data_IF_631084520231
#
_entry.id   IF_631084520231
#
_cell.length_a   1.000
_cell.length_b   1.000
_cell.length_c   1.000
_cell.angle_alpha   90.00
_cell.angle_beta   90.00
_cell.angle_gamma   90.00
#
_symmetry.space_group_name_H-M   'P 1'
#
loop_
_entity.id
_entity.type
_entity.pdbx_description
1 polymer ?
#
# COMPACT_ATOMS: atom_id res chain seq x y z
N UNK A 1 17.99 -22.72 0.08
CA UNK A 1 18.33 -22.01 0.93
C UNK A 1 17.42 -21.22 0.70
N UNK A 2 16.91 -20.91 1.76
CA UNK A 2 15.68 -19.63 2.38
C UNK A 2 16.55 -18.61 2.67
N UNK A 3 16.46 -17.74 1.49
CA UNK A 3 17.00 -16.44 2.01
C UNK A 3 15.80 -15.53 2.69
N UNK A 4 16.11 -15.13 4.13
CA UNK A 4 14.92 -14.62 4.37
C UNK A 4 15.64 -12.87 4.27
N UNK A 5 15.02 -12.20 3.46
CA UNK A 5 15.29 -11.10 3.10
C UNK A 5 15.18 -10.23 4.36
N UNK A 6 15.66 -9.87 5.36
CA UNK A 6 14.92 -8.88 6.50
C UNK A 6 15.26 -7.41 6.19
N UNK A 7 14.23 -6.65 5.60
CA UNK A 7 14.83 -5.78 5.20
C UNK A 7 14.00 -4.66 6.20
N UNK A 8 14.44 -4.07 7.40
CA UNK A 8 14.16 -2.95 8.46
C UNK A 8 14.04 -2.05 7.79
N UNK A 9 12.85 -1.49 6.93
CA UNK A 9 12.48 -0.69 6.07
C UNK A 9 11.79 0.61 7.62
N UNK A 10 12.49 1.59 7.99
CA UNK A 10 12.18 1.99 8.50
C UNK A 10 11.15 3.83 7.86
N UNK A 11 10.09 2.85 7.65
CA UNK A 11 8.82 3.54 7.30
C UNK A 11 7.94 4.97 7.89
N UNK A 12 8.27 6.02 7.42
CA UNK A 12 7.58 7.25 8.14
C UNK A 12 6.36 7.48 7.58
N UNK A 13 5.49 6.27 7.74
CA UNK A 13 4.14 6.34 7.41
C UNK A 13 2.98 7.59 7.73
N UNK A 14 2.58 9.08 7.17
CA UNK A 14 1.67 9.46 7.93
C UNK A 14 0.21 9.05 6.80
N UNK A 15 -0.35 8.46 7.30
CA UNK A 15 -1.62 8.46 6.89
C UNK A 15 -3.00 8.93 7.31
N UNK A 16 -3.44 9.94 6.55
CA UNK A 16 -4.98 10.56 6.93
C UNK A 16 -6.21 10.20 6.49
N UNK A 17 -6.79 9.66 7.24
CA UNK A 17 -8.33 9.04 6.78
C UNK A 17 -9.13 9.87 7.02
N UNK A 18 -10.49 10.78 5.95
CA UNK A 18 -11.37 10.96 6.31
C UNK A 18 -12.48 10.08 5.89
N UNK A 19 -13.56 9.50 6.47
CA UNK A 19 -14.74 8.70 6.08
C UNK A 19 -15.88 9.78 6.56
N UNK A 20 -16.92 9.14 5.57
CA UNK A 20 -18.01 10.04 5.45
C UNK A 20 -19.00 8.90 5.05
N UNK A 21 -19.48 8.41 6.37
CA UNK A 21 -21.11 7.70 6.31
C UNK A 21 -22.15 8.23 6.02
N UNK A 22 -23.38 8.35 5.22
CA UNK A 22 -24.65 8.67 4.91
C UNK A 22 -25.63 7.14 5.50
N UNK A 23 -26.05 7.47 6.61
CA UNK A 23 -27.44 6.69 7.08
C UNK A 23 -28.63 7.12 5.82
N UNK A 24 -29.23 6.05 5.18
CA UNK A 24 -30.08 6.50 4.44
C UNK A 24 -31.53 6.67 5.56
N UNK A 25 -32.14 7.77 5.27
CA UNK A 25 -33.36 7.98 6.36
C UNK A 25 -34.53 7.06 5.61
N UNK A 26 -34.72 6.21 6.22
CA UNK A 26 -36.29 5.26 5.77
C UNK A 26 -36.82 4.73 6.90
N UNK A 27 -37.39 5.00 8.10
CA UNK A 27 -37.99 4.75 8.98
C UNK A 27 -39.15 5.81 9.42
N UNK A 28 -39.92 6.52 8.29
CA UNK A 28 -40.90 7.35 9.21
C UNK A 28 -42.55 6.24 8.99
N UNK A 29 -42.62 5.76 9.42
CA UNK A 29 -43.97 5.36 9.88
C UNK A 29 -44.44 4.30 10.66
N UNK A 30 -44.25 3.91 11.97
CA UNK A 30 -45.58 3.22 12.49
C UNK A 30 -45.04 3.64 14.18
N UNK A 31 -46.82 4.03 14.53
CA UNK A 31 -46.79 4.73 16.12
C UNK A 31 -46.53 3.24 16.63
N UNK A 32 -46.17 2.79 17.90
CA UNK A 32 -46.35 2.22 18.83
C UNK A 32 -45.42 2.82 20.28
N UNK A 33 -46.25 3.28 21.50
CA UNK A 33 -45.39 3.47 22.69
C UNK A 33 -45.05 2.02 23.36
N UNK A 34 -43.96 1.93 23.09
CA UNK A 34 -42.98 1.23 24.53
C UNK A 34 -41.97 1.92 25.20
N UNK A 35 -41.73 2.56 26.07
CA UNK A 35 -40.87 3.44 26.96
C UNK A 35 -39.33 1.82 26.83
N UNK A 36 -38.77 1.87 25.86
CA UNK A 36 -37.87 1.18 25.45
C UNK A 36 -36.36 1.82 25.45
N UNK A 37 -35.17 2.34 26.38
CA UNK A 37 -34.15 3.35 26.00
C UNK A 37 -33.85 2.85 24.86
N UNK A 38 -33.65 3.65 23.87
CA UNK A 38 -32.37 3.66 22.62
C UNK A 38 -31.86 3.92 22.63
N UNK A 39 -30.88 2.30 22.35
CA UNK A 39 -29.60 2.26 22.29
C UNK A 39 -29.17 2.68 21.07
N UNK A 40 -28.86 3.60 21.32
CA UNK A 40 -27.84 4.85 20.63
C UNK A 40 -26.70 3.83 20.24
N UNK A 41 -26.66 3.30 19.06
CA UNK A 41 -25.14 2.63 18.61
C UNK A 41 -23.97 3.53 18.64
N UNK A 42 -23.36 3.70 19.83
CA UNK A 42 -21.96 4.88 20.09
C UNK A 42 -21.30 4.21 19.28
N UNK A 43 -21.13 4.92 17.96
CA UNK A 43 -20.07 5.23 16.90
C UNK A 43 -18.50 5.58 17.69
N UNK A 44 -18.23 4.61 18.13
CA UNK A 44 -16.18 4.87 18.68
C UNK A 44 -15.49 5.06 17.94
N UNK A 45 -14.11 5.62 17.84
CA UNK A 45 -13.23 5.55 17.05
C UNK A 45 -12.42 4.24 16.93
N UNK A 46 -12.58 3.01 17.42
CA UNK A 46 -11.98 2.14 17.17
C UNK A 46 -12.72 1.33 16.47
N UNK A 47 -14.14 1.61 16.33
CA UNK A 47 -14.77 0.84 14.69
C UNK A 47 -14.42 0.95 13.69
N UNK A 48 -13.79 2.00 13.45
CA UNK A 48 -12.75 1.66 11.84
C UNK A 48 -11.34 1.21 12.13
N UNK A 49 -10.89 0.11 11.61
CA UNK A 49 -9.54 -0.40 11.74
C UNK A 49 -8.58 0.68 11.76
N UNK A 50 -6.91 0.31 12.03
CA UNK A 50 -5.71 1.16 11.80
C UNK A 50 -4.97 1.38 10.75
N UNK A 51 -5.07 2.88 10.76
CA UNK A 51 -4.50 3.54 9.09
C UNK A 51 -3.91 2.64 8.58
N UNK A 52 -4.32 2.56 6.99
CA UNK A 52 -3.32 1.39 6.33
C UNK A 52 -4.18 0.64 6.18
N UNK A 53 -4.74 0.15 6.93
CA UNK A 53 -5.58 -1.35 7.10
C UNK A 53 -6.70 -0.97 5.65
N UNK A 54 -7.24 -2.29 5.22
CA UNK A 54 -8.12 -1.90 3.82
C UNK A 54 -8.85 -3.27 4.42
N UNK A 55 -10.12 -2.84 4.15
CA UNK A 55 -11.53 -3.95 4.37
C UNK A 55 -11.93 -4.16 5.65
N UNK A 56 -11.44 -3.67 6.41
CA UNK A 56 -11.78 -3.87 7.75
C UNK A 56 -12.88 -4.38 8.38
N UNK A 57 -13.62 -3.59 7.61
CA UNK A 57 -15.89 -3.69 8.34
C UNK A 57 -16.30 -3.97 7.38
N UNK A 58 -17.45 -4.80 7.86
CA UNK A 58 -18.51 -4.58 7.20
C UNK A 58 -19.79 -3.12 7.24
N UNK A 59 -20.38 -3.08 6.33
CA UNK A 59 -21.37 -1.83 6.38
C UNK A 59 -23.10 -2.20 6.95
N UNK A 60 -23.56 -2.20 7.87
CA UNK A 60 -24.98 -2.52 7.61
C UNK A 60 -25.96 -1.79 6.10
N UNK A 61 -27.01 -3.00 6.40
CA UNK A 61 -27.71 -2.73 4.94
C UNK A 61 -28.45 -1.34 4.48
N UNK A 62 -28.08 -0.53 3.18
CA UNK A 62 -28.22 0.63 2.95
C UNK A 62 -27.88 1.37 2.93
N UNK A 63 -26.45 1.46 4.13
CA UNK A 63 -25.54 2.04 4.63
C UNK A 63 -24.78 2.45 3.24
N UNK A 64 -24.08 3.53 3.07
CA UNK A 64 -22.74 4.21 1.90
C UNK A 64 -21.87 4.59 3.26
N UNK A 65 -20.48 4.28 2.58
CA UNK A 65 -19.38 5.04 2.97
C UNK A 65 -18.15 6.22 1.81
N UNK A 66 -17.83 6.95 1.92
CA UNK A 66 -16.54 7.51 1.09
C UNK A 66 -15.55 7.70 1.92
N UNK A 67 -14.36 7.56 1.44
CA UNK A 67 -13.53 7.73 2.47
C UNK A 67 -12.05 8.50 1.60
N UNK A 68 -11.38 9.23 2.05
CA UNK A 68 -10.09 9.65 1.19
C UNK A 68 -9.40 9.60 1.96
N UNK A 69 -8.03 9.04 1.91
CA UNK A 69 -6.80 8.85 2.35
C UNK A 69 -5.43 9.13 1.65
N UNK A 70 -4.90 9.77 2.77
CA UNK A 70 -3.50 10.12 2.44
C UNK A 70 -2.68 9.70 2.74
N UNK A 71 -1.42 9.35 1.65
CA UNK A 71 0.02 8.29 2.54
C UNK A 71 1.15 9.29 1.98
N UNK A 72 2.06 9.54 2.55
CA UNK A 72 3.18 9.36 2.23
C UNK A 72 4.72 8.56 2.66
N UNK A 73 5.29 8.02 2.13
CA UNK A 73 6.22 7.22 2.18
C UNK A 73 7.63 7.68 1.90
N UNK A 74 8.88 7.89 2.69
CA UNK A 74 10.14 8.16 2.22
C UNK A 74 11.15 7.21 2.99
N UNK A 75 11.69 6.78 1.38
CA UNK A 75 13.34 5.75 1.51
C UNK A 75 14.14 6.27 1.37
N UNK A 76 15.10 6.43 2.15
CA UNK A 76 16.36 7.12 1.99
C UNK A 76 17.80 5.89 2.86
N UNK A 77 17.66 4.52 1.86
CA UNK A 77 18.66 4.09 2.94
C UNK A 77 18.89 2.72 1.71
N UNK A 78 19.88 2.27 0.96
CA UNK A 78 19.70 0.94 -0.03
C UNK A 78 20.60 -0.65 1.03
N UNK A 79 19.48 -1.35 0.85
CA UNK A 79 19.58 -2.79 1.58
C UNK A 79 19.70 -3.60 0.62
N UNK A 80 20.90 -4.67 0.95
CA UNK A 80 21.21 -6.14 0.43
C UNK A 80 20.93 -6.96 1.39
N UNK A 81 19.49 -8.15 1.23
CA UNK A 81 18.78 -8.68 2.27
C UNK A 81 18.95 -7.50 3.79
N UNK A 82 19.29 -7.86 5.16
CA UNK A 82 19.37 -7.25 6.20
C UNK A 82 20.56 -6.06 6.47
N UNK A 83 21.49 -6.00 5.10
CA UNK A 83 23.04 -5.23 5.34
C UNK A 83 22.62 -3.80 4.43
N UNK A 84 22.98 -2.58 5.38
CA UNK A 84 22.71 -1.80 4.69
C UNK A 84 24.33 -1.72 3.69
N UNK A 85 23.59 -1.33 2.77
CA UNK A 85 24.66 -0.70 1.35
C UNK A 85 25.44 0.55 1.44
N UNK A 86 26.85 0.75 1.30
CA UNK A 86 27.05 2.03 0.99
C UNK A 86 27.37 2.15 -0.67
N UNK A 87 26.97 3.70 -1.26
CA UNK A 87 27.38 3.54 -2.60
C UNK A 87 28.60 2.65 -3.19
N UNK A 88 29.77 2.63 -2.50
CA UNK A 88 30.88 2.19 -2.84
C UNK A 88 30.66 0.42 -2.81
N UNK A 89 30.03 0.07 -1.74
CA UNK A 89 29.57 -1.53 -2.30
C UNK A 89 28.70 -1.84 -3.34
N UNK A 90 27.45 -1.01 -3.60
CA UNK A 90 26.34 -0.73 -4.92
C UNK A 90 27.50 -1.17 -5.72
N UNK A 91 28.16 0.02 -6.09
CA UNK A 91 28.82 -0.13 -7.56
C UNK A 91 30.13 -1.07 -7.98
N UNK A 92 29.98 -1.90 -6.75
CA UNK A 92 30.99 -3.36 -7.15
C UNK A 92 29.89 -4.65 -7.34
N UNK A 93 28.86 -4.43 -7.49
CA UNK A 93 27.72 -5.14 -8.03
C UNK A 93 27.63 -5.40 -9.43
N UNK A 94 27.68 -6.73 -9.82
CA UNK A 94 27.12 -6.56 -11.39
C UNK A 94 26.32 -6.09 -12.10
N UNK A 95 26.17 -5.43 -13.49
CA UNK A 95 25.14 -4.85 -13.91
C UNK A 95 24.50 -5.84 -15.24
N UNK A 96 23.53 -6.35 -14.72
CA UNK A 96 22.67 -7.78 -15.47
C UNK A 96 23.03 -7.29 -16.97
N UNK A 97 22.16 -5.79 -17.46
CA UNK A 97 22.25 -5.26 -19.23
C UNK A 97 23.98 -5.06 -19.56
N UNK A 98 25.04 -5.84 -19.30
CA UNK A 98 26.33 -5.71 -19.41
C UNK A 98 26.91 -5.05 -19.61
N UNK A 99 26.92 -3.25 -20.14
CA UNK A 99 27.92 -2.16 -20.31
C UNK A 99 27.37 -1.22 -19.60
N UNK A 100 28.05 -0.74 -18.68
CA UNK A 100 28.94 -1.03 -18.24
C UNK A 100 29.02 -2.35 -17.43
N UNK A 101 29.78 -2.78 -16.92
CA UNK A 101 30.16 -4.15 -16.27
C UNK A 101 28.85 -4.64 -15.06
N UNK A 102 29.92 -3.13 -14.15
CA UNK A 102 29.19 -3.14 -13.32
C UNK A 102 27.94 -1.50 -13.03
N UNK A 103 27.51 -1.72 -11.30
CA UNK A 103 26.26 -0.72 -11.21
C UNK A 103 27.19 0.85 -11.43
N UNK A 104 26.14 1.99 -11.51
CA UNK A 104 27.09 3.33 -12.10
C UNK A 104 26.57 4.26 -11.64
N UNK A 105 24.81 3.87 -11.24
CA UNK A 105 23.87 4.77 -11.04
C UNK A 105 23.77 4.27 -9.13
N UNK A 106 23.26 5.58 -8.68
CA UNK A 106 22.78 4.87 -6.82
C UNK A 106 21.79 5.17 -6.84
N UNK A 107 20.53 5.29 -6.30
CA UNK A 107 19.64 5.76 -5.95
C UNK A 107 20.16 6.42 -4.12
N UNK A 108 19.70 7.69 -4.19
CA UNK A 108 20.12 7.79 -2.40
C UNK A 108 19.11 8.10 -2.02
N UNK A 109 17.85 8.35 -2.59
CA UNK A 109 16.44 8.48 -1.72
C UNK A 109 15.57 8.38 -2.73
N UNK A 110 14.22 7.99 -2.15
CA UNK A 110 12.95 8.09 -2.85
C UNK A 110 11.90 8.80 -1.72
N UNK A 111 11.24 9.44 -2.35
CA UNK A 111 9.41 10.21 -1.78
C UNK A 111 8.07 9.54 -2.90
N UNK A 112 7.08 9.03 -1.84
CA UNK A 112 6.29 8.94 -2.55
C UNK A 112 4.48 9.58 -2.23
N UNK A 113 4.15 10.03 -2.43
CA UNK A 113 2.68 10.59 -1.79
C UNK A 113 1.86 9.72 -3.13
N UNK A 114 0.77 9.44 -2.21
CA UNK A 114 -0.45 8.35 -1.98
C UNK A 114 -1.65 9.24 -1.97
N UNK A 115 -2.82 9.32 -3.15
CA UNK A 115 -4.39 9.28 -2.41
C UNK A 115 -5.00 8.69 -2.52
N UNK A 116 -5.48 8.01 -1.71
CA UNK A 116 -6.67 7.23 -2.13
C UNK A 116 -8.03 7.67 -1.83
N UNK A 117 -8.72 7.17 -2.93
CA UNK A 117 -10.27 7.65 -2.92
C UNK A 117 -10.81 5.98 -2.71
N UNK A 118 -11.44 5.65 -1.46
CA UNK A 118 -12.40 4.55 -1.35
C UNK A 118 -14.22 5.05 -1.31
N UNK A 119 -15.11 4.25 -1.88
CA UNK A 119 -16.36 3.90 -1.39
C UNK A 119 -16.67 2.93 -1.11
N UNK A 120 -17.67 2.30 -0.07
CA UNK A 120 -18.53 1.50 0.03
C UNK A 120 -19.79 1.53 0.29
N UNK A 121 -20.68 0.61 -0.13
CA UNK A 121 -21.78 0.47 -0.05
C UNK A 121 -22.39 -1.46 0.07
N UNK A 122 -23.46 -1.28 1.12
CA UNK A 122 -23.85 -2.49 1.39
C UNK A 122 -25.35 -3.06 0.85
N UNK A 123 -25.84 -3.34 0.26
CA UNK A 123 -26.62 -3.88 -0.49
C UNK A 123 -28.03 -4.77 0.41
N UNK A 124 -27.23 -5.42 1.41
CA UNK A 124 -27.35 -6.78 2.18
C UNK A 124 -26.52 -6.40 3.66
N UNK A 125 -27.27 -6.99 4.84
CA UNK A 125 -26.49 -6.48 5.76
C UNK A 125 -25.07 -8.27 5.91
N UNK A 126 -25.69 -9.27 4.67
CA UNK A 126 -24.22 -10.21 4.43
C UNK A 126 -23.41 -9.33 3.14
N UNK A 127 -22.93 -8.36 3.13
CA UNK A 127 -22.85 -8.51 1.45
C UNK A 127 -22.06 -6.57 1.55
N UNK A 128 -21.36 -6.11 1.39
CA UNK A 128 -20.70 -4.62 1.48
C UNK A 128 -19.66 -4.66 -0.08
N UNK A 129 -20.08 -4.47 -1.13
CA UNK A 129 -19.35 -3.66 -2.12
C UNK A 129 -18.53 -2.62 -1.62
N UNK A 130 -17.36 -3.12 -1.89
CA UNK A 130 -16.04 -1.47 -2.08
C UNK A 130 -15.52 -1.47 -3.36
N UNK A 131 -14.94 -0.01 -3.88
CA UNK A 131 -13.86 0.29 -4.72
C UNK A 131 -13.22 1.64 -4.26
N UNK A 132 -12.23 0.85 -4.99
CA UNK A 132 -11.32 2.03 -4.49
C UNK A 132 -10.29 2.25 -5.70
N UNK A 133 -9.34 3.65 -6.01
CA UNK A 133 -8.90 4.10 -6.82
C UNK A 133 -7.69 4.85 -6.04
N UNK A 134 -6.21 5.15 -6.82
CA UNK A 134 -5.04 5.32 -5.82
C UNK A 134 -4.37 6.13 -6.93
N UNK A 135 -3.96 6.99 -6.56
CA UNK A 135 -3.09 8.51 -7.30
C UNK A 135 -1.77 8.18 -6.68
N UNK A 136 -0.41 8.28 -7.72
CA UNK A 136 0.80 7.70 -6.94
C UNK A 136 1.44 9.28 -7.30
N UNK A 137 2.10 9.63 -7.14
CA UNK A 137 3.57 10.38 -6.99
C UNK A 137 4.66 10.28 -6.65
N UNK A 138 5.78 10.08 -7.41
CA UNK A 138 7.16 9.21 -7.26
C UNK A 138 8.32 10.18 -7.28
N UNK A 139 9.04 10.59 -6.49
CA UNK A 139 10.26 10.81 -6.54
C UNK A 139 11.25 10.79 -6.51
N UNK A 140 12.46 10.34 -7.30
CA UNK A 140 13.49 9.86 -6.77
C UNK A 140 14.63 10.54 -7.28
N UNK A 141 15.64 10.24 -6.06
CA UNK A 141 17.24 11.20 -6.49
C UNK A 141 18.28 9.89 -6.51
N UNK A 142 18.96 10.18 -7.45
CA UNK A 142 20.26 9.24 -7.66
C UNK A 142 21.63 10.20 -8.08
N UNK A 143 22.57 9.59 -7.65
CA UNK A 143 24.02 9.35 -8.14
C UNK A 143 24.26 8.78 -9.29
N UNK A 144 24.83 9.46 -9.95
CA UNK A 144 25.82 8.84 -11.71
C UNK A 144 27.13 8.73 -10.59
N UNK A 145 28.21 7.52 -11.07
CA UNK A 145 29.30 7.59 -10.81
C UNK A 145 29.78 7.34 -12.33
N UNK A 146 31.40 7.53 -12.74
CA UNK A 146 32.41 7.10 -13.89
C UNK A 146 32.27 5.69 -13.63
N UNK A 147 31.63 5.10 -14.81
CA UNK A 147 31.95 3.55 -15.20
C UNK A 147 33.28 2.71 -14.96
N UNK A 148 34.50 3.06 -15.01
CA UNK A 148 35.45 2.68 -14.96
C UNK A 148 36.80 3.48 -13.84
N UNK A 149 37.52 3.30 -14.02
CA UNK A 149 38.77 3.86 -12.66
C UNK A 149 38.29 4.18 -11.59
N UNK A 150 38.65 5.48 -11.20
CA UNK A 150 38.53 5.58 -9.64
C UNK A 150 36.76 5.87 -9.09
N UNK A 151 36.03 5.54 -10.12
CA UNK A 151 34.29 5.65 -9.61
C UNK A 151 34.39 7.04 -9.19
N UNK A 152 34.46 8.15 -9.46
CA UNK A 152 34.59 9.45 -9.25
C UNK A 152 32.45 9.29 -9.21
N UNK A 153 32.27 10.38 -8.44
CA UNK A 153 30.52 11.08 -8.83
C UNK A 153 30.80 11.97 -9.76
N UNK A 154 30.02 11.51 -10.86
CA UNK A 154 29.64 12.71 -11.65
C UNK A 154 28.31 13.72 -11.78
N UNK A 155 27.72 13.60 -10.75
CA UNK A 155 26.63 14.37 -10.28
C UNK A 155 25.31 13.41 -9.89
N UNK A 156 24.44 14.44 -9.15
CA UNK A 156 22.98 13.90 -8.86
C UNK A 156 21.86 14.39 -10.13
N UNK A 157 21.26 13.65 -9.99
CA UNK A 157 19.40 14.08 -10.63
C UNK A 157 18.27 13.47 -10.10
N UNK A 158 17.74 13.62 -10.40
CA UNK A 158 15.98 13.29 -10.33
C UNK A 158 15.17 12.89 -11.38
N UNK A 159 14.56 12.05 -10.85
CA UNK A 159 13.28 11.00 -11.84
C UNK A 159 11.92 11.04 -11.16
N UNK A 160 11.14 11.53 -11.90
CA UNK A 160 9.43 11.71 -11.22
C UNK A 160 8.59 11.41 -11.97
N UNK A 161 7.35 11.10 -11.38
CA UNK A 161 6.29 10.11 -11.77
C UNK A 161 4.92 10.39 -11.32
N UNK A 162 4.25 10.48 -11.74
CA UNK A 162 3.13 10.50 -11.62
C UNK A 162 1.53 10.48 -11.71
N UNK A 163 0.62 9.78 -11.39
CA UNK A 163 -0.55 8.86 -12.54
C UNK A 163 -1.28 7.92 -11.09
N UNK A 164 -2.64 7.65 -12.03
CA UNK A 164 -3.32 6.73 -11.73
C UNK A 164 -2.90 5.68 -11.73
N UNK A 165 -3.09 5.21 -10.71
CA UNK A 165 -2.41 3.96 -10.73
C UNK A 165 -3.22 2.88 -10.58
N UNK A 166 -4.61 2.86 -9.55
CA UNK A 166 -4.95 1.15 -9.62
C UNK A 166 -6.08 1.75 -9.69
N UNK A 167 -7.19 0.78 -9.92
CA UNK A 167 -8.40 0.46 -9.55
C UNK A 167 -8.72 -0.68 -9.13
N UNK A 168 -9.57 -0.87 -8.02
CA UNK A 168 -9.77 -2.23 -7.02
C UNK A 168 -11.45 -2.39 -7.03
N UNK A 169 -11.94 -2.99 -7.39
CA UNK A 169 -13.58 -3.74 -7.41
C UNK A 169 -13.59 -4.63 -6.04
N UNK A 170 -14.01 -4.89 -4.92
CA UNK A 170 -14.54 -5.85 -4.08
C UNK A 170 -15.54 -6.21 -3.69
N UNK A 171 -15.76 -7.38 -3.08
CA UNK A 171 -16.90 -7.31 -2.18
C UNK A 171 -16.49 -7.92 -1.15
N UNK A 172 -17.02 -7.48 0.29
CA UNK A 172 -16.61 -8.54 1.61
C UNK A 172 -18.05 -9.22 2.05
N UNK A 173 -17.86 -10.35 2.56
CA UNK A 173 -18.96 -11.25 2.62
C UNK A 173 -19.06 -11.67 4.19
N UNK A 174 -19.93 -11.47 4.54
CA UNK A 174 -19.86 -11.45 6.32
C UNK A 174 -19.92 -12.98 6.77
N UNK A 175 -19.27 -13.99 7.35
CA UNK A 175 -19.23 -15.20 7.71
C UNK A 175 -19.96 -15.61 9.16
N UNK A 176 -19.42 -14.18 10.24
CA UNK A 176 -19.73 -14.37 11.27
C UNK A 176 -19.65 -12.72 12.07
N UNK A 177 -21.09 -12.75 12.77
CA UNK A 177 -20.93 -11.59 13.37
C UNK A 177 -22.31 -11.51 14.46
N UNK A 178 -21.91 -11.95 15.91
CA UNK A 178 -22.47 -12.39 16.93
C UNK A 178 -21.64 -11.54 18.22
N UNK A 179 -22.15 -10.97 19.03
CA UNK A 179 -21.58 -10.45 20.39
C UNK A 179 -20.62 -9.01 19.77
N UNK A 180 -19.56 -9.62 20.15
CA UNK A 180 -18.11 -9.01 20.43
C UNK A 180 -17.18 -9.40 19.16
N UNK A 181 -17.64 -10.71 18.08
CA UNK A 181 -16.82 -11.12 17.14
C UNK A 181 -17.42 -11.13 15.83
N UNK A 182 -16.58 -10.68 15.28
CA UNK A 182 -17.01 -10.13 13.30
C UNK A 182 -15.78 -10.89 12.77
N UNK A 183 -16.25 -12.13 11.58
CA UNK A 183 -15.58 -12.51 10.63
C UNK A 183 -16.00 -12.40 9.49
N UNK A 184 -15.22 -11.79 8.25
CA UNK A 184 -15.80 -11.89 7.13
C UNK A 184 -14.95 -11.89 5.75
N UNK A 185 -14.56 -12.33 5.28
CA UNK A 185 -14.11 -12.13 4.08
C UNK A 185 -14.25 -11.40 2.81
N UNK A 186 -13.34 -11.19 1.74
CA UNK A 186 -13.12 -10.21 0.98
C UNK A 186 -12.62 -10.99 -0.24
N UNK A 187 -13.39 -10.50 -1.39
CA UNK A 187 -12.91 -11.38 -2.98
C UNK A 187 -12.98 -9.89 -3.66
N UNK A 188 -11.99 -9.39 -4.63
CA UNK A 188 -12.03 -8.42 -5.92
C UNK A 188 -11.02 -8.76 -6.70
N UNK A 189 -11.10 -7.86 -7.46
CA UNK A 189 -10.13 -7.55 -8.88
C UNK A 189 -9.35 -6.48 -8.90
N UNK A 190 -8.25 -5.92 -9.05
CA UNK A 190 -7.04 -5.14 -9.20
C UNK A 190 -7.03 -4.86 -10.40
N UNK A 191 -7.21 -3.76 -11.01
CA UNK A 191 -6.82 -3.70 -12.34
C UNK A 191 -5.55 -2.21 -11.96
N UNK A 192 -4.53 -2.74 -12.32
CA UNK A 192 -3.41 -1.81 -12.28
C UNK A 192 -3.18 -1.18 -13.85
N UNK A 193 -3.70 0.68 -13.71
CA UNK A 193 -3.96 1.14 -15.44
C UNK A 193 -2.71 2.13 -15.21
N UNK A 194 -1.54 2.53 -14.30
CA UNK A 194 -0.69 3.57 -14.36
C UNK A 194 -0.11 3.13 -15.61
N UNK A 195 0.81 4.14 -16.20
CA UNK A 195 1.78 3.85 -17.32
C UNK A 195 2.82 2.94 -16.82
N UNK A 196 3.22 1.86 -17.66
CA UNK A 196 4.53 1.32 -17.84
C UNK A 196 5.90 1.67 -18.49
N UNK A 197 6.02 2.87 -19.14
CA UNK A 197 6.87 2.98 -20.47
C UNK A 197 7.07 4.76 -20.13
N UNK A 198 6.93 5.46 -18.55
CA UNK A 198 7.50 6.53 -18.25
C UNK A 198 9.26 6.75 -18.61
N UNK A 199 9.10 7.76 -19.26
CA UNK A 199 10.46 7.95 -19.50
C UNK A 199 10.93 9.53 -18.55
N UNK A 200 12.15 9.84 -18.26
CA UNK A 200 13.30 11.15 -17.68
C UNK A 200 14.42 11.04 -18.53
N UNK A 201 14.86 12.29 -18.12
CA UNK A 201 16.49 12.31 -18.50
C UNK A 201 16.96 12.26 -17.66
N UNK A 202 18.18 11.55 -17.74
CA UNK A 202 19.05 11.49 -16.89
C UNK A 202 20.65 11.52 -16.88
N UNK A 203 21.24 11.41 -16.34
CA UNK A 203 22.48 11.55 -15.91
C UNK A 203 23.37 10.25 -16.22
N UNK A 204 23.74 10.08 -17.42
CA UNK A 204 24.35 8.57 -18.02
C UNK A 204 25.95 8.48 -17.49
N UNK A 205 26.06 7.14 -16.72
CA UNK A 205 27.71 7.08 -16.88
C UNK A 205 29.17 7.99 -17.40
N UNK A 206 28.49 8.21 -18.57
CA UNK A 206 29.59 8.68 -19.69
C UNK A 206 29.26 10.31 -19.42
N UNK A 207 28.89 11.17 -18.45
CA UNK A 207 28.78 12.22 -18.18
C UNK A 207 27.64 12.94 -19.33
N UNK A 208 27.37 12.52 -20.11
CA UNK A 208 25.75 13.00 -20.84
C UNK A 208 24.45 12.84 -20.70
N UNK A 209 23.68 13.47 -20.70
CA UNK A 209 21.86 13.79 -20.23
C UNK A 209 21.32 12.76 -20.86
N UNK A 210 20.75 11.24 -21.29
CA UNK A 210 19.69 11.51 -21.97
C UNK A 210 18.37 10.77 -21.51
N UNK A 211 17.22 10.23 -22.49
CA UNK A 211 16.18 9.95 -22.13
C UNK A 211 16.32 8.64 -22.02
N UNK A 212 15.60 8.29 -20.92
CA UNK A 212 15.77 6.40 -20.48
C UNK A 212 14.07 6.10 -20.06
N UNK A 213 13.85 5.14 -20.46
CA UNK A 213 12.73 4.52 -19.77
C UNK A 213 13.06 4.27 -18.29
N UNK A 214 12.31 4.79 -17.52
CA UNK A 214 12.49 5.02 -15.72
C UNK A 214 12.68 3.24 -15.31
N UNK A 215 13.09 3.00 -13.98
CA UNK A 215 13.05 1.76 -13.57
C UNK A 215 11.54 1.48 -13.14
N UNK A 216 11.07 -0.13 -12.61
CA UNK A 216 10.08 -0.26 -12.68
C UNK A 216 8.87 0.56 -11.76
N UNK A 217 10.05 0.40 -10.08
CA UNK A 217 9.99 1.50 -8.69
C UNK A 217 9.10 2.52 -9.19
N UNK A 218 9.55 3.45 -10.40
CA UNK A 218 9.10 4.46 -10.85
C UNK A 218 7.84 4.73 -11.49
N UNK A 219 7.54 3.38 -12.16
CA UNK A 219 6.85 3.28 -13.28
C UNK A 219 5.23 3.50 -12.39
N UNK A 220 4.38 4.17 -13.17
CA UNK A 220 2.96 4.57 -12.72
C UNK A 220 2.15 3.17 -12.33
N UNK A 221 2.73 1.74 -13.20
CA UNK A 221 2.15 0.24 -13.23
C UNK A 221 2.10 -0.53 -14.10
N UNK A 222 1.94 -1.63 -14.13
CA UNK A 222 2.21 -2.77 -15.29
C UNK A 222 1.39 -3.44 -16.36
N UNK A 223 0.15 -2.70 -15.92
CA UNK A 223 -1.31 -2.97 -16.89
C UNK A 223 -1.82 -4.32 -16.42
N UNK A 224 -1.03 -4.89 -14.98
CA UNK A 224 -1.44 -6.10 -14.96
C UNK A 224 -2.87 -6.34 -14.40
N UNK A 225 -3.84 -6.99 -14.16
CA UNK A 225 -5.09 -7.96 -13.44
C UNK A 225 -4.53 -8.96 -12.40
N UNK A 226 -4.85 -7.96 -10.98
CA UNK A 226 -5.11 -9.34 -9.83
C UNK A 226 -5.94 -9.70 -9.51
N UNK A 227 -6.25 -11.19 -8.51
CA UNK A 227 -7.10 -11.34 -8.06
C UNK A 227 -6.65 -10.87 -6.44
N UNK A 228 -7.83 -10.56 -6.17
CA UNK A 228 -7.38 -9.65 -4.22
C UNK A 228 -8.76 -10.84 -3.69
N UNK A 229 -8.06 -11.38 -2.55
CA UNK A 229 -8.42 -12.32 -1.76
C UNK A 229 -8.12 -11.86 -0.08
N UNK A 230 -9.05 -11.43 0.63
CA UNK A 230 -8.49 -11.32 2.45
C UNK A 230 -9.67 -12.07 3.51
N UNK A 231 -8.76 -12.51 4.09
CA UNK A 231 -10.05 -13.04 5.08
C UNK A 231 -9.30 -11.86 7.05
N UNK A 232 -10.83 -11.17 7.43
CA UNK A 232 -10.37 -10.72 8.19
C UNK A 232 -11.27 -11.08 9.78
N UNK A 233 -10.88 -11.07 10.95
CA UNK A 233 -11.11 -11.37 12.22
C UNK A 233 -10.63 -10.40 12.88
N UNK A 234 -12.05 -10.04 13.89
CA UNK A 234 -12.06 -8.78 14.55
C UNK A 234 -12.49 -9.19 15.94
N UNK A 235 -12.27 -8.93 17.71
CA UNK A 235 -13.13 -9.05 18.57
C UNK A 235 -12.56 -8.12 19.76
N UNK A 236 -13.76 -7.29 20.04
CA UNK A 236 -14.06 -6.28 21.22
C UNK A 236 -14.05 -6.80 22.85
N UNK A 237 -13.22 -6.13 23.59
CA UNK A 237 -12.81 -7.03 24.80
C UNK A 237 -13.01 -5.45 25.51
N UNK A 238 -14.02 -4.98 25.90
CA UNK A 238 -14.57 -3.65 26.52
C UNK A 238 -13.70 -2.37 25.66
N UNK A 239 -12.78 -2.11 26.21
CA UNK A 239 -12.36 -0.69 25.90
C UNK A 239 -11.28 -1.02 24.63
N UNK A 240 -10.84 -2.14 24.19
CA UNK A 240 -9.99 -2.98 23.44
C UNK A 240 -11.09 -3.63 22.45
N UNK A 241 -9.73 -3.20 20.40
CA UNK A 241 -10.90 -4.15 20.01
C UNK A 241 -8.92 -4.54 19.11
N UNK A 242 -9.31 -6.12 19.16
CA UNK A 242 -8.13 -6.80 18.62
C UNK A 242 -8.77 -6.71 16.94
N UNK A 243 -7.87 -7.36 16.34
CA UNK A 243 -8.19 -8.41 14.99
C UNK A 243 -6.65 -9.04 14.61
N UNK A 244 -6.86 -9.58 13.45
CA UNK A 244 -6.23 -9.97 12.61
C UNK A 244 -6.58 -10.00 11.07
N UNK A 245 -5.68 -9.61 9.92
CA UNK A 245 -6.04 -9.94 8.36
C UNK A 245 -5.69 -10.47 7.56
N UNK A 246 -5.35 -11.86 6.77
CA UNK A 246 -4.60 -12.27 5.53
C UNK A 246 -5.38 -11.58 4.88
N UNK A 247 -4.07 -11.30 3.83
CA UNK A 247 -4.79 -10.77 2.10
C UNK A 247 -3.23 -11.16 1.62
N UNK A 248 -4.05 -11.63 0.32
CA UNK A 248 -3.35 -12.11 -0.81
C UNK A 248 -3.71 -11.27 -2.23
N UNK A 249 -2.56 -10.96 -2.77
CA UNK A 249 -2.92 -10.55 -4.07
C UNK A 249 -2.01 -11.47 -5.36
N UNK A 250 -2.89 -11.84 -6.45
CA UNK A 250 -2.30 -12.90 -7.25
C UNK A 250 -2.69 -12.21 -8.77
N UNK A 251 -1.62 -12.06 -9.61
CA UNK A 251 -1.39 -11.83 -10.77
C UNK A 251 -2.34 -12.88 -11.77
N UNK A 252 -3.66 -12.50 -12.41
CA UNK A 252 -4.53 -13.46 -13.18
C UNK A 252 -4.33 -13.49 -14.54
N UNK A 253 -3.49 -12.06 -15.07
CA UNK A 253 -3.78 -11.37 -16.35
C UNK A 253 -1.72 -11.21 -16.26
N UNK A 254 -1.26 -11.60 -16.93
CA UNK A 254 0.45 -11.12 -17.01
C UNK A 254 0.56 -10.85 -18.39
N UNK A 255 1.40 -9.58 -18.60
CA UNK A 255 1.76 -8.89 -19.63
C UNK A 255 3.11 -8.87 -19.63
N UNK A 256 4.22 -8.23 -20.09
CA UNK A 256 5.44 -8.36 -20.58
C UNK A 256 6.07 -8.83 -19.19
N UNK A 257 6.39 -7.85 -18.47
CA UNK A 257 6.08 -7.66 -17.05
C UNK A 257 4.91 -7.77 -16.01
N UNK A 258 5.28 -8.14 -14.89
CA UNK A 258 4.14 -7.91 -13.70
C UNK A 258 5.08 -7.43 -12.22
N UNK A 259 4.35 -6.30 -11.54
CA UNK A 259 5.13 -6.87 -10.18
C UNK A 259 4.38 -8.23 -9.47
N UNK A 260 5.31 -8.52 -8.71
CA UNK A 260 5.17 -9.66 -8.13
C UNK A 260 3.81 -9.94 -7.20
N UNK A 261 3.32 -11.39 -6.84
CA UNK A 261 2.19 -11.71 -6.01
C UNK A 261 2.81 -11.22 -4.77
N UNK A 262 1.35 -10.98 -4.06
CA UNK A 262 1.60 -10.12 -2.55
C UNK A 262 1.32 -10.80 -1.80
N UNK A 263 1.33 -11.54 -0.30
CA UNK A 263 0.90 -11.97 0.70
C UNK A 263 1.36 -10.85 1.63
N UNK A 264 -0.13 -10.86 2.53
CA UNK A 264 0.53 -9.80 3.39
C UNK A 264 -0.18 -10.43 4.81
N UNK A 265 0.05 -10.67 6.29
CA UNK A 265 -0.70 -10.56 7.28
C UNK A 265 -0.36 -9.51 8.42
N UNK A 266 -1.45 -8.76 8.73
CA UNK A 266 -1.65 -7.95 10.04
C UNK A 266 -2.42 -8.41 10.79
N UNK A 267 -1.51 -8.16 11.75
CA UNK A 267 -2.41 -8.10 13.59
C UNK A 267 -2.41 -6.74 14.24
N UNK A 268 -3.04 -6.35 14.57
CA UNK A 268 -3.45 -5.33 15.78
C UNK A 268 -3.91 -5.07 16.49
N UNK A 269 -4.10 -3.78 17.58
CA UNK A 269 -5.00 -3.75 18.88
C UNK A 269 -5.06 -2.35 18.82
N UNK A 270 -6.44 -1.89 19.25
CA UNK A 270 -6.91 -0.51 19.40
C UNK A 270 -7.67 0.06 20.77
N UNK A 271 -7.62 0.47 21.06
CA UNK A 271 -8.01 1.20 22.72
C UNK A 271 -8.59 2.25 22.44
N UNK A 272 -9.67 2.62 22.56
CA UNK A 272 -10.57 4.09 23.02
C UNK A 272 -9.68 4.97 24.22
N UNK A 273 -9.38 5.65 23.92
CA UNK A 273 -8.73 6.80 24.91
C UNK A 273 -10.29 7.60 25.63
N UNK A 274 -11.39 8.05 24.51
CA UNK A 274 -12.39 8.83 25.31
C UNK A 274 -13.21 8.38 23.72
N UNK A 275 -14.94 8.83 23.85
CA UNK A 275 -15.85 8.48 22.78
C UNK A 275 -15.55 8.99 21.75
N UNK A 276 -14.40 9.71 21.44
CA UNK A 276 -14.15 9.88 19.87
C UNK A 276 -13.03 9.70 19.56
N UNK A 277 -11.77 9.46 20.35
CA UNK A 277 -10.85 9.14 19.97
C UNK A 277 -10.32 7.51 20.08
N UNK A 278 -9.36 6.80 19.29
CA UNK A 278 -8.65 5.39 19.55
C UNK A 278 -7.12 5.68 18.97
N UNK A 279 -6.39 5.43 20.40
CA UNK A 279 -5.29 4.99 20.10
C UNK A 279 -5.21 3.50 19.19
N UNK A 280 -4.10 3.18 18.21
CA UNK A 280 -4.01 1.69 17.65
C UNK A 280 -2.65 1.44 17.28
N UNK A 281 -2.21 0.16 17.40
CA UNK A 281 -0.59 -0.56 17.33
C UNK A 281 -0.99 -1.84 16.22
N UNK A 282 -0.17 -1.38 15.16
CA UNK A 282 -0.14 -2.63 14.30
C UNK A 282 0.80 -3.44 13.81
N UNK A 283 0.86 -4.56 13.94
CA UNK A 283 2.33 -5.04 13.04
C UNK A 283 1.90 -5.94 11.80
N UNK A 284 2.59 -5.78 10.70
CA UNK A 284 2.78 -6.30 9.02
C UNK A 284 3.30 -6.92 8.98
N UNK A 285 3.03 -8.34 8.66
CA UNK A 285 4.31 -8.80 7.82
C UNK A 285 3.68 -9.42 6.13
N UNK A 286 4.59 -8.63 5.25
CA UNK A 286 4.64 -9.03 3.98
C UNK A 286 5.55 -9.54 3.40
N UNK A 287 5.14 -10.78 1.77
CA UNK A 287 5.93 -11.19 1.23
C UNK A 287 5.49 -10.69 -0.13
N UNK A 288 6.38 -10.14 -0.55
CA UNK A 288 6.23 -10.09 -2.31
C UNK A 288 7.37 -10.63 -2.78
N UNK A 289 6.59 -11.20 -4.39
CA UNK A 289 7.60 -11.86 -5.22
C UNK A 289 8.26 -10.99 -6.10
N UNK A 290 9.52 -11.02 -6.94
CA UNK A 290 10.36 -11.04 -7.39
C UNK A 290 9.08 -10.32 -8.85
N UNK A 291 9.31 -9.00 -9.10
CA UNK A 291 8.63 -8.82 -10.63
C UNK A 291 9.17 -9.70 -11.84
N UNK A 292 7.80 -10.52 -11.99
CA UNK A 292 7.51 -11.44 -12.97
C UNK A 292 8.22 -10.72 -14.61
N UNK A 293 8.60 -11.46 -15.44
CA UNK A 293 9.15 -10.95 -16.77
C UNK A 293 10.05 -9.71 -16.37
N UNK A 294 10.41 -9.04 -17.68
CA UNK A 294 11.13 -8.40 -17.92
C UNK A 294 10.70 -7.10 -18.89
N UNK A 295 10.52 -5.85 -19.04
CA UNK A 295 10.65 -5.04 -19.78
C UNK A 295 12.06 -5.09 -20.94
N UNK A 296 12.42 -5.24 -21.60
CA UNK A 296 13.55 -4.48 -23.18
C UNK A 296 14.27 -3.28 -23.06
N UNK A 297 12.63 -2.51 -22.62
CA UNK A 297 13.46 -1.05 -22.81
C UNK A 297 14.08 -0.53 -21.58
N UNK A 298 13.48 -1.27 -20.38
CA UNK A 298 14.35 -1.06 -18.90
C UNK A 298 15.33 -1.76 -18.50
N UNK A 299 16.57 -0.68 -19.16
CA UNK A 299 18.14 -0.87 -18.99
C UNK A 299 19.06 -0.54 -18.89
N UNK A 300 19.00 0.03 -17.53
CA UNK A 300 19.91 0.83 -17.03
C UNK A 300 21.19 0.41 -15.42
N UNK A 301 22.28 0.95 -15.39
CA UNK A 301 23.00 0.73 -14.62
C UNK A 301 22.92 0.95 -13.19
N UNK A 302 21.62 0.52 -13.02
CA UNK A 302 21.12 0.62 -11.43
C UNK A 302 20.38 -0.61 -11.03
N UNK A 303 20.31 -0.67 -9.99
CA UNK A 303 19.75 -2.07 -8.91
C UNK A 303 17.91 -1.95 -9.17
N UNK A 304 17.75 -0.65 -9.11
CA UNK A 304 16.46 -0.64 -9.27
C UNK A 304 15.56 -0.58 -10.99
N UNK A 305 17.08 -1.38 -11.52
CA UNK A 305 16.42 -1.49 -13.40
C UNK A 305 16.13 -3.36 -13.19
N UNK A 306 16.79 -3.91 -12.08
CA UNK A 306 16.75 -5.59 -12.54
C UNK A 306 14.85 -5.95 -11.38
N UNK A 307 14.57 -6.23 -12.21
CA UNK A 307 13.12 -6.91 -11.94
C UNK A 307 13.65 -8.20 -10.76
N UNK A 308 14.38 -8.63 -9.98
CA UNK A 308 14.53 -9.22 -9.42
C UNK A 308 15.03 -8.52 -7.80
N UNK A 309 15.13 -7.39 -7.52
CA UNK A 309 15.43 -6.99 -6.65
C UNK A 309 14.11 -6.36 -6.47
N UNK A 310 13.13 -6.62 -6.42
CA UNK A 310 11.58 -6.48 -6.39
C UNK A 310 10.65 -6.75 -5.26
N UNK A 311 11.41 -8.39 -4.83
CA UNK A 311 10.68 -9.34 -3.75
C UNK A 311 11.44 -9.22 -2.44
N UNK A 312 10.85 -9.70 -1.51
CA UNK A 312 11.35 -10.05 0.09
C UNK A 312 10.40 -9.82 0.57
N UNK A 313 10.55 -10.58 2.19
CA UNK A 313 9.79 -10.24 3.22
C UNK A 313 9.96 -9.00 3.74
N UNK A 314 8.76 -8.26 4.53
CA UNK A 314 8.92 -7.17 5.27
C UNK A 314 8.46 -6.96 6.45
N UNK A 315 8.67 -6.70 7.66
CA UNK A 315 8.00 -6.17 8.54
C UNK A 315 8.22 -5.13 9.28
N UNK A 316 6.48 -4.65 9.59
CA UNK A 316 6.65 -3.23 9.75
C UNK A 316 5.74 -3.01 10.85
N UNK A 317 5.89 -2.14 11.61
CA UNK A 317 5.04 -1.52 13.26
C UNK A 317 4.77 -0.02 12.84
N UNK A 318 3.33 0.11 13.06
CA UNK A 318 2.63 1.20 13.06
C UNK A 318 1.88 1.42 13.76
N UNK A 319 1.92 2.69 14.33
CA UNK A 319 1.28 3.52 15.64
C UNK A 319 0.72 4.33 14.71
N UNK A 320 -0.94 4.71 15.04
CA UNK A 320 -2.29 5.56 15.15
C UNK A 320 -2.71 5.77 16.13
N UNK A 321 -3.23 7.04 15.18
CA UNK A 321 -4.50 7.60 16.18
C UNK A 321 -5.43 7.74 15.44
N UNK A 322 -7.03 7.15 15.34
CA UNK A 322 -8.52 7.34 15.19
C UNK A 322 -9.22 8.85 15.99
N UNK A 323 -9.67 9.22 15.16
CA UNK A 323 -10.43 10.55 15.91
C UNK A 323 -11.84 10.58 15.04
N UNK A 324 -12.94 10.81 15.64
CA UNK A 324 -14.34 10.68 15.23
C UNK A 324 -14.48 12.33 14.94
N UNK A 325 -14.84 13.01 13.96
CA UNK A 325 -15.14 14.24 14.13
C UNK A 325 -17.09 14.38 14.05
N UNK A 326 -17.39 15.27 14.46
CA UNK A 326 -18.58 15.51 14.96
C UNK A 326 -19.09 15.62 13.79
N UNK A 327 -20.28 14.57 14.16
CA UNK A 327 -21.23 14.94 12.45
C UNK A 327 -21.90 16.65 12.26
N UNK A 328 -21.16 17.47 11.40
CA UNK A 328 -21.88 18.97 10.87
C UNK A 328 -23.62 18.60 11.39
N UNK A 329 -24.44 19.40 11.93
CA UNK A 329 -25.78 19.83 12.09
C UNK A 329 -26.30 20.16 10.85
#
# INVERSE_FOLDING_TARGET
MINIQKSYLFWLLIAISINISSESMQDMDEHDHHHGMGGHSNHTAKMHGPIGLMGDHLLKKGQSMVSIRYMKMSMNQNYLDSKKMSDTEILQLPNPYGMPKNLSVVPQDMDMDMIMLGAMYAPTDQITFMSMTTFNAKSMNLRTYQPMMNRNALGNFSTKSSDLSIINLSALLKIYDKDDTKFHAQIGIEKNIGNSDANSQVLMPMGNVGSIVIPYGMQGGDKSLSLLSAITYTKTYGVWKMGGQIRSETNIKNKEWNFGDSDELNIWGQRDINNISAWSLRVKVQDIKPIDGADKNIKAPVQTADPMNYGGKTVSLGIGINILLPRGS
#
